data_IF_458919363941
#
_entry.id   IF_458919363941
#
_cell.length_a   1.000
_cell.length_b   1.000
_cell.length_c   1.000
_cell.angle_alpha   90.00
_cell.angle_beta   90.00
_cell.angle_gamma   90.00
#
_symmetry.space_group_name_H-M   'P 1'
#
loop_
_entity.id
_entity.type
_entity.pdbx_description
1 polymer ?
#
# COMPACT_ATOMS: atom_id res chain seq x y z
N UNK A 1 -59.65 -50.79 -5.63
CA UNK A 1 -60.09 -49.01 -6.73
C UNK A 1 -59.73 -48.04 -5.66
N UNK A 2 -58.95 -47.18 -5.63
CA UNK A 2 -57.94 -46.43 -4.58
C UNK A 2 -58.21 -45.31 -5.08
N UNK A 3 -58.65 -44.43 -4.99
CA UNK A 3 -58.53 -42.90 -5.54
C UNK A 3 -58.83 -41.72 -4.27
N UNK A 4 -57.63 -40.63 -3.87
CA UNK A 4 -57.60 -39.77 -2.98
C UNK A 4 -58.19 -39.01 -2.84
N UNK A 5 -58.53 -37.92 -2.24
CA UNK A 5 -58.77 -36.50 -1.82
C UNK A 5 -58.62 -36.22 -0.65
N UNK A 6 -57.53 -35.59 -0.91
CA UNK A 6 -57.13 -34.00 -0.19
C UNK A 6 -57.05 -33.65 1.15
N UNK A 7 -55.96 -33.46 2.00
CA UNK A 7 -56.00 -32.90 2.84
C UNK A 7 -54.81 -31.80 2.91
N UNK A 8 -55.64 -30.44 2.75
CA UNK A 8 -54.59 -29.50 2.19
C UNK A 8 -53.88 -29.08 3.54
N UNK A 9 -52.22 -28.87 3.17
CA UNK A 9 -51.36 -28.59 3.74
C UNK A 9 -50.95 -27.18 3.78
N UNK A 10 -51.36 -26.07 4.25
CA UNK A 10 -50.05 -24.73 4.11
C UNK A 10 -48.82 -25.05 4.60
N UNK A 11 -48.01 -24.75 3.84
CA UNK A 11 -46.40 -24.80 4.19
C UNK A 11 -46.05 -23.87 3.51
N UNK A 12 -45.99 -23.05 4.54
CA UNK A 12 -45.24 -21.27 4.11
C UNK A 12 -43.67 -21.58 3.46
N UNK A 13 -43.77 -21.14 2.46
CA UNK A 13 -42.62 -21.01 1.51
C UNK A 13 -41.60 -19.50 2.01
N UNK A 14 -40.53 -20.01 2.66
CA UNK A 14 -40.09 -19.04 2.64
C UNK A 14 -38.47 -19.68 1.75
N UNK A 15 -38.14 -18.68 0.69
CA UNK A 15 -37.40 -19.06 0.36
C UNK A 15 -35.89 -18.44 0.61
N UNK A 16 -35.13 -18.82 1.53
CA UNK A 16 -34.21 -18.41 1.95
C UNK A 16 -32.88 -17.89 0.47
N UNK A 17 -32.64 -16.75 0.32
CA UNK A 17 -31.83 -16.33 -0.82
C UNK A 17 -30.40 -16.88 0.00
N UNK A 18 -29.41 -17.63 -0.91
CA UNK A 18 -28.13 -17.98 -0.46
C UNK A 18 -27.36 -16.92 -0.85
N UNK A 19 -27.00 -16.51 0.78
CA UNK A 19 -26.23 -15.63 1.46
C UNK A 19 -24.39 -15.85 1.21
N UNK A 20 -24.25 -15.05 -0.06
CA UNK A 20 -22.65 -15.29 -0.97
C UNK A 20 -22.06 -14.12 -0.47
N UNK A 21 -21.46 -14.79 0.58
CA UNK A 21 -20.56 -13.49 1.74
C UNK A 21 -19.33 -14.00 0.95
N UNK A 22 -18.91 -12.38 0.12
CA UNK A 22 -17.78 -12.60 -0.75
C UNK A 22 -16.49 -13.18 0.09
N UNK A 23 -15.71 -13.97 -0.32
CA UNK A 23 -14.94 -15.18 0.59
C UNK A 23 -13.60 -14.28 0.00
N UNK A 24 -12.76 -12.95 1.22
CA UNK A 24 -11.67 -12.12 0.61
C UNK A 24 -10.88 -13.93 0.60
N UNK A 25 -10.14 -14.11 -0.31
CA UNK A 25 -9.24 -15.12 -0.65
C UNK A 25 -7.69 -14.15 0.32
N UNK A 26 -7.54 -14.14 1.46
CA UNK A 26 -6.03 -13.65 2.10
C UNK A 26 -5.03 -14.30 1.45
N UNK A 27 -4.37 -14.60 0.74
CA UNK A 27 -3.10 -15.67 0.30
C UNK A 27 -1.71 -15.23 1.71
N UNK A 28 -1.85 -15.51 2.91
CA UNK A 28 -0.89 -15.35 3.77
C UNK A 28 0.51 -15.54 3.03
N UNK A 29 1.35 -15.15 2.44
CA UNK A 29 2.53 -15.06 2.61
C UNK A 29 3.16 -14.52 3.69
N UNK A 30 3.49 -15.60 4.44
CA UNK A 30 4.22 -15.88 5.82
C UNK A 30 5.89 -14.62 6.05
N UNK A 31 5.74 -13.73 5.52
CA UNK A 31 7.00 -13.05 5.40
C UNK A 31 7.61 -12.75 6.98
N UNK A 32 8.27 -13.01 7.72
CA UNK A 32 8.65 -13.19 8.71
C UNK A 32 9.91 -11.84 8.59
N UNK A 33 9.65 -11.01 7.99
CA UNK A 33 10.45 -9.54 7.96
C UNK A 33 10.15 -8.64 8.91
N UNK A 34 10.98 -8.38 10.17
CA UNK A 34 10.70 -7.38 10.68
C UNK A 34 10.79 -6.37 10.26
N UNK A 35 9.09 -5.79 10.38
CA UNK A 35 8.55 -4.24 9.95
C UNK A 35 9.47 -3.15 10.10
N UNK A 36 9.85 -2.11 9.05
CA UNK A 36 10.76 -1.85 9.14
C UNK A 36 10.30 -0.04 10.13
N UNK A 37 10.48 0.07 11.27
CA UNK A 37 10.64 1.55 11.31
C UNK A 37 11.09 2.35 11.23
N UNK A 38 11.16 3.49 11.39
CA UNK A 38 12.16 4.88 10.85
C UNK A 38 12.39 4.88 12.12
N UNK A 39 14.15 5.73 11.94
CA UNK A 39 14.45 6.39 13.58
C UNK A 39 15.27 7.11 13.28
N UNK A 40 15.22 7.99 13.95
CA UNK A 40 16.05 9.32 14.03
C UNK A 40 17.74 8.77 13.19
N UNK A 41 18.11 9.40 12.24
CA UNK A 41 19.48 9.34 11.62
C UNK A 41 19.86 8.26 10.66
N UNK A 42 18.23 7.27 10.70
CA UNK A 42 18.72 6.20 9.93
C UNK A 42 17.56 6.25 8.93
N UNK A 43 17.21 6.94 7.79
CA UNK A 43 16.37 7.24 6.91
C UNK A 43 16.86 6.27 5.73
N UNK A 44 18.04 6.30 5.38
CA UNK A 44 18.57 5.66 4.03
C UNK A 44 18.42 4.05 4.37
N UNK A 45 18.99 3.47 5.72
CA UNK A 45 18.24 2.03 6.03
C UNK A 45 17.00 2.01 6.59
N UNK A 46 16.23 2.70 6.49
CA UNK A 46 14.98 2.54 6.86
C UNK A 46 14.14 2.15 5.29
N UNK A 47 14.63 3.43 4.37
CA UNK A 47 14.03 3.73 2.88
C UNK A 47 14.07 2.21 2.54
N UNK A 48 15.34 1.34 2.07
CA UNK A 48 16.04 0.20 1.83
C UNK A 48 14.87 -0.77 2.14
N UNK A 49 14.78 -0.71 3.28
CA UNK A 49 14.01 -1.96 3.95
C UNK A 49 12.68 -1.38 4.04
N UNK A 50 11.95 -0.36 4.07
CA UNK A 50 10.71 -0.11 3.72
C UNK A 50 10.09 -0.57 1.82
N UNK A 51 11.31 0.01 1.15
CA UNK A 51 11.24 -0.60 0.05
C UNK A 51 11.13 -2.00 -0.45
N UNK A 52 12.02 -2.87 0.18
CA UNK A 52 12.19 -4.34 0.47
C UNK A 52 10.85 -4.77 1.11
N UNK A 53 10.62 -4.25 2.08
CA UNK A 53 9.15 -5.00 2.54
C UNK A 53 7.99 -4.51 1.92
N UNK A 54 7.70 -3.77 1.83
CA UNK A 54 6.24 -3.22 0.46
C UNK A 54 6.62 -4.39 -0.56
N UNK A 55 7.62 -4.17 -0.88
CA UNK A 55 7.97 -4.90 -2.79
C UNK A 55 7.50 -6.65 -2.61
N UNK A 56 8.00 -7.16 -1.13
CA UNK A 56 8.04 -8.49 -0.71
C UNK A 56 6.66 -8.57 -0.52
N UNK A 57 5.76 -7.43 -0.09
CA UNK A 57 4.19 -7.99 0.16
C UNK A 57 3.69 -7.63 -1.12
N UNK A 58 3.50 -6.92 -1.56
CA UNK A 58 3.03 -6.57 -3.16
C UNK A 58 3.92 -5.65 -3.98
N UNK A 59 4.08 -5.79 -5.11
CA UNK A 59 4.93 -4.81 -5.93
C UNK A 59 4.14 -4.21 -6.23
N UNK A 60 3.04 -3.81 -6.62
CA UNK A 60 1.65 -3.03 -7.27
C UNK A 60 1.68 -1.92 -6.05
N UNK A 61 1.88 -1.96 -4.96
CA UNK A 61 2.02 -1.08 -3.53
C UNK A 61 3.19 -0.53 -3.86
N UNK A 62 4.23 -0.47 -4.22
CA UNK A 62 5.25 0.24 -4.16
C UNK A 62 5.66 0.98 -5.92
N UNK A 63 4.43 0.34 -6.99
CA UNK A 63 4.33 1.12 -7.84
C UNK A 63 3.43 2.38 -7.18
N UNK A 64 2.68 2.35 -6.25
CA UNK A 64 1.54 3.36 -6.32
C UNK A 64 2.21 4.18 -5.12
N UNK A 65 3.31 4.26 -4.83
CA UNK A 65 3.92 5.35 -4.34
C UNK A 65 5.23 5.69 -5.20
N UNK A 66 5.55 5.14 -5.99
CA UNK A 66 6.58 5.71 -7.08
C UNK A 66 5.63 6.30 -7.85
N UNK A 67 5.15 6.10 -8.44
CA UNK A 67 4.04 6.74 -9.77
C UNK A 67 3.21 7.48 -9.47
N UNK A 68 2.48 7.34 -7.55
CA UNK A 68 1.21 8.42 -7.44
C UNK A 68 -0.11 7.67 -7.57
N UNK A 69 -1.10 8.21 -7.15
CA UNK A 69 -2.42 7.41 -6.94
C UNK A 69 -2.85 8.15 -8.70
N UNK A 70 -2.71 7.50 -9.64
CA UNK A 70 -3.00 7.53 -11.17
C UNK A 70 -5.16 7.51 -11.19
N UNK A 71 -5.33 7.19 -10.87
CA UNK A 71 -7.05 6.22 -10.08
C UNK A 71 -7.64 6.96 -9.71
N UNK A 72 -7.62 8.20 -9.13
CA UNK A 72 -8.35 9.21 -8.31
C UNK A 72 -9.31 9.84 -9.43
N UNK A 73 -10.47 9.07 -10.23
CA UNK A 73 -11.38 9.70 -10.80
C UNK A 73 -11.75 11.23 -9.97
N UNK A 74 -11.35 12.16 -10.83
CA UNK A 74 -12.18 13.10 -10.41
C UNK A 74 -12.26 13.91 -11.54
N UNK A 75 -13.98 14.85 -10.90
CA UNK A 75 -14.47 15.59 -11.65
C UNK A 75 -14.70 16.99 -11.32
N UNK A 76 -14.06 18.09 -11.90
CA UNK A 76 -14.70 19.36 -11.16
C UNK A 76 -15.80 19.81 -11.78
N UNK A 77 -16.59 20.28 -10.42
CA UNK A 77 -18.00 21.23 -10.87
C UNK A 77 -17.56 22.79 -11.23
N UNK A 78 -19.29 22.69 -11.50
CA UNK A 78 -19.28 24.60 -11.26
C UNK A 78 -18.41 25.45 -10.82
N UNK A 79 -17.90 25.62 -9.72
CA UNK A 79 -17.35 26.02 -9.39
C UNK A 79 -15.99 25.79 -9.09
N UNK A 80 -15.36 25.27 -10.41
CA UNK A 80 -14.39 24.68 -10.64
C UNK A 80 -13.26 23.64 -9.10
N UNK A 81 -14.49 23.79 -8.21
CA UNK A 81 -14.14 22.34 -6.91
C UNK A 81 -13.45 21.09 -7.47
N UNK A 82 -12.32 20.59 -7.35
CA UNK A 82 -11.98 19.23 -7.66
C UNK A 82 -12.68 18.17 -6.86
N UNK A 83 -13.79 17.43 -7.21
CA UNK A 83 -14.68 16.48 -6.62
C UNK A 83 -14.05 14.57 -6.99
N UNK A 84 -13.68 13.80 -5.95
CA UNK A 84 -13.20 13.11 -5.71
C UNK A 84 -14.79 11.46 -5.93
N UNK A 85 -14.38 11.17 -7.29
CA UNK A 85 -15.44 10.47 -7.06
C UNK A 85 -15.34 9.05 -7.15
N UNK A 86 -16.22 8.26 -6.36
CA UNK A 86 -16.58 6.88 -5.65
C UNK A 86 -15.60 6.16 -7.11
N UNK A 87 -14.94 4.80 -6.89
CA UNK A 87 -14.83 3.99 -7.38
C UNK A 87 -16.01 3.12 -8.41
N UNK A 88 -15.66 2.71 -9.92
CA UNK A 88 -17.19 2.36 -10.10
C UNK A 88 -16.46 0.17 -10.68
N UNK A 89 -15.54 0.72 -10.97
CA UNK A 89 -14.84 -0.82 -11.79
C UNK A 89 -14.18 -1.41 -10.66
N UNK A 90 -14.04 -2.94 -10.69
CA UNK A 90 -13.11 -3.65 -9.69
C UNK A 90 -11.80 -3.21 -9.92
N UNK A 91 -11.34 -2.69 -11.42
CA UNK A 91 -9.83 -1.57 -10.81
C UNK A 91 -9.32 -1.07 -10.16
N UNK A 92 -10.46 -0.16 -10.22
CA UNK A 92 -10.19 1.41 -9.24
C UNK A 92 -10.51 0.90 -7.86
N UNK A 93 -11.11 -0.05 -7.32
CA UNK A 93 -11.47 -0.84 -6.28
C UNK A 93 -10.13 -0.90 -5.67
N UNK A 94 -9.35 -1.92 -6.71
CA UNK A 94 -8.28 -2.32 -5.93
C UNK A 94 -6.76 -1.79 -5.94
N UNK A 95 -6.88 -0.19 -6.68
CA UNK A 95 -6.14 0.50 -6.40
C UNK A 95 -6.30 1.93 -5.44
N UNK A 96 -7.66 1.53 -5.13
CA UNK A 96 -7.90 2.49 -3.85
C UNK A 96 -7.47 1.56 -2.31
N UNK A 97 -7.66 0.16 -2.43
CA UNK A 97 -6.98 -0.95 -1.75
C UNK A 97 -5.89 -0.29 -1.11
N UNK A 98 -5.25 -0.55 -2.64
CA UNK A 98 -3.00 -0.62 -2.48
C UNK A 98 -3.04 0.86 -2.24
N UNK A 99 -3.43 1.65 -2.55
CA UNK A 99 -3.14 3.24 -1.80
C UNK A 99 -3.45 3.32 -0.46
N UNK A 100 -4.81 3.10 0.12
CA UNK A 100 -4.95 2.95 1.39
C UNK A 100 -3.81 2.47 2.41
N UNK A 101 -3.38 1.07 1.50
CA UNK A 101 -2.32 -0.01 2.12
C UNK A 101 -0.93 0.31 1.76
N UNK A 102 -0.58 1.50 1.26
CA UNK A 102 0.47 2.36 1.22
C UNK A 102 0.51 2.92 1.81
N UNK A 103 -0.45 4.33 2.19
CA UNK A 103 -0.81 5.42 3.17
C UNK A 103 -0.54 4.61 5.02
N UNK A 104 -1.26 3.48 5.20
CA UNK A 104 -1.36 2.65 6.34
C UNK A 104 -0.04 2.32 6.15
N UNK A 105 0.70 1.82 5.71
CA UNK A 105 2.35 0.78 5.67
C UNK A 105 3.16 2.45 5.80
N UNK A 106 3.26 3.38 5.45
CA UNK A 106 3.71 4.48 5.42
C UNK A 106 3.68 4.93 7.14
N UNK A 107 2.50 5.46 7.09
CA UNK A 107 2.68 5.95 8.55
C UNK A 107 2.55 4.94 9.82
N UNK A 108 2.23 3.59 9.67
CA UNK A 108 2.81 2.74 10.96
C UNK A 108 4.09 2.99 10.92
N UNK A 109 4.93 3.66 10.25
CA UNK A 109 6.76 3.04 9.71
C UNK A 109 7.15 4.50 10.50
N UNK A 110 6.27 5.08 11.04
CA UNK A 110 7.20 6.71 11.13
C UNK A 110 6.68 6.93 12.75
N UNK A 111 7.88 7.69 13.31
CA UNK A 111 7.37 7.87 14.92
C UNK A 111 6.38 8.34 15.16
N UNK A 112 5.40 7.97 16.90
CA UNK A 112 4.16 8.38 16.62
C UNK A 112 4.52 10.05 16.93
N UNK A 113 5.71 10.62 17.71
CA UNK A 113 5.91 11.93 17.89
C UNK A 113 6.10 12.88 16.37
N UNK A 114 5.53 11.93 15.05
CA UNK A 114 6.28 12.78 13.92
C UNK A 114 5.25 12.25 13.07
N UNK A 115 3.97 11.44 13.12
CA UNK A 115 2.72 11.02 12.09
C UNK A 115 2.21 11.90 12.31
N UNK A 116 1.87 12.87 12.97
CA UNK A 116 0.32 13.89 12.76
C UNK A 116 1.20 15.11 11.76
N UNK A 117 2.64 14.59 11.31
CA UNK A 117 2.73 15.56 10.16
C UNK A 117 2.39 15.44 9.20
N UNK A 118 2.38 13.34 8.74
CA UNK A 118 2.18 12.98 7.62
C UNK A 118 1.13 12.67 7.49
N UNK A 119 -0.14 12.57 8.35
CA UNK A 119 -1.29 12.30 8.48
C UNK A 119 -2.14 12.76 6.95
N UNK A 120 -2.28 13.74 7.12
CA UNK A 120 -3.09 15.04 6.19
C UNK A 120 -2.49 14.58 4.93
N UNK A 121 -1.97 13.83 4.28
CA UNK A 121 -1.21 13.93 3.08
C UNK A 121 -2.10 13.15 2.55
N UNK A 122 -2.88 12.94 1.39
CA UNK A 122 -3.65 12.46 0.85
C UNK A 122 -3.39 11.30 0.30
N UNK A 123 -2.30 11.38 0.02
CA UNK A 123 -0.98 10.24 -1.37
C UNK A 123 0.12 9.86 -0.37
N UNK A 124 0.37 8.53 -0.71
CA UNK A 124 1.38 7.56 0.07
C UNK A 124 2.62 8.07 -0.77
N UNK A 125 2.63 8.16 -2.00
CA UNK A 125 3.55 9.13 -2.71
C UNK A 125 3.89 10.44 -2.12
N UNK A 126 3.03 11.14 -1.52
CA UNK A 126 3.49 12.76 -1.09
C UNK A 126 3.82 12.12 0.52
N UNK A 127 3.61 11.22 1.00
CA UNK A 127 4.28 10.60 2.05
C UNK A 127 5.34 10.46 2.23
N UNK A 128 5.35 9.87 1.29
CA UNK A 128 7.16 9.36 1.30
C UNK A 128 7.99 9.75 1.13
N UNK A 129 7.77 11.55 -0.38
CA UNK A 129 8.80 12.20 -0.41
C UNK A 129 8.86 13.11 0.66
N UNK A 130 7.63 13.57 1.85
CA UNK A 130 7.85 14.60 3.22
C UNK A 130 8.75 14.06 3.96
N UNK A 131 8.27 12.31 3.98
CA UNK A 131 9.81 11.47 5.09
C UNK A 131 10.70 11.75 4.61
N UNK A 132 11.25 11.76 2.90
CA UNK A 132 12.48 11.85 1.90
C UNK A 132 12.81 12.87 2.44
N UNK A 133 12.07 14.30 2.55
CA UNK A 133 12.81 15.85 2.45
C UNK A 133 12.73 16.07 4.07
N UNK A 134 12.13 15.49 4.85
CA UNK A 134 12.08 15.43 6.73
C UNK A 134 13.67 14.64 7.04
N UNK A 135 13.59 13.86 6.80
CA UNK A 135 14.67 12.64 7.28
C UNK A 135 15.87 12.10 6.42
N UNK A 136 15.38 12.85 5.13
CA UNK A 136 16.77 12.29 4.42
C UNK A 136 17.58 12.76 4.70
N UNK A 137 17.75 14.21 4.62
CA UNK A 137 19.22 14.79 5.50
C UNK A 137 19.73 15.44 3.73
N UNK A 138 20.79 15.79 3.96
CA UNK A 138 21.83 16.49 2.69
C UNK A 138 21.77 15.89 1.42
N UNK A 139 21.14 15.79 0.49
CA UNK A 139 21.07 14.86 -0.85
C UNK A 139 22.85 14.83 -0.70
N UNK A 140 23.86 15.99 -0.88
CA UNK A 140 24.93 15.96 -1.35
C UNK A 140 25.84 15.34 -0.32
N UNK A 141 25.67 15.02 1.00
CA UNK A 141 26.57 14.47 1.78
C UNK A 141 26.27 13.25 1.86
N UNK A 142 25.00 12.48 0.90
CA UNK A 142 24.52 10.83 1.05
C UNK A 142 25.41 10.43 -0.57
N UNK A 143 25.09 11.79 -1.71
CA UNK A 143 25.64 11.02 -3.17
C UNK A 143 27.50 10.94 -2.89
N UNK A 144 28.06 11.28 -1.91
CA UNK A 144 29.17 11.29 -1.76
C UNK A 144 29.83 10.12 -1.15
N UNK A 145 28.63 9.62 0.22
CA UNK A 145 28.87 8.20 0.92
C UNK A 145 28.36 7.36 0.08
N UNK A 146 27.51 7.32 -0.98
CA UNK A 146 27.36 6.59 -1.87
C UNK A 146 28.23 6.28 -2.76
N UNK A 147 29.37 7.33 -3.71
CA UNK A 147 29.78 7.23 -4.39
C UNK A 147 31.14 6.17 -3.96
N UNK A 148 31.75 6.76 -2.49
CA UNK A 148 32.56 6.44 -1.78
C UNK A 148 31.97 4.40 -1.52
N UNK A 149 30.94 4.11 -1.34
CA UNK A 149 30.67 2.60 -1.07
C UNK A 149 30.75 1.94 -2.60
N UNK A 150 30.51 2.36 -3.48
CA UNK A 150 30.46 2.36 -4.78
C UNK A 150 31.73 1.79 -4.97
N UNK A 151 32.40 2.98 -4.87
CA UNK A 151 34.27 2.54 -4.92
C UNK A 151 34.97 1.68 -4.25
N UNK A 152 34.56 1.10 -2.81
CA UNK A 152 35.22 0.44 -2.25
C UNK A 152 34.68 -0.93 -3.04
N UNK A 153 33.29 -1.15 -3.09
CA UNK A 153 32.55 -2.52 -3.51
C UNK A 153 33.13 -2.64 -5.18
N UNK A 154 33.77 -1.84 -6.17
CA UNK A 154 34.58 -1.99 -6.86
C UNK A 154 36.11 -2.30 -7.12
N UNK A 155 36.76 -1.67 -5.86
CA UNK A 155 38.03 -1.89 -5.41
C UNK A 155 38.23 -3.66 -5.30
N UNK A 156 37.23 -4.20 -4.24
CA UNK A 156 36.70 -5.00 -3.79
C UNK A 156 37.00 -6.12 -4.85
N UNK A 157 35.52 -5.95 -5.87
CA UNK A 157 35.81 -6.87 -6.88
C UNK A 157 37.09 -7.33 -7.49
N UNK A 158 38.10 -6.03 -7.43
CA UNK A 158 39.03 -5.74 -8.67
C UNK A 158 40.26 -6.74 -8.01
N UNK A 159 40.14 -6.66 -6.55
CA UNK A 159 41.34 -7.12 -5.96
C UNK A 159 41.22 -8.76 -5.70
N UNK A 160 39.61 -9.21 -6.11
CA UNK A 160 39.41 -10.66 -5.71
C UNK A 160 40.12 -11.53 -7.29
N UNK A 161 39.67 -10.59 -8.21
CA UNK A 161 40.48 -11.28 -9.84
C UNK A 161 41.57 -11.54 -10.32
N UNK A 162 42.87 -10.95 -8.95
CA UNK A 162 43.94 -11.14 -9.23
C UNK A 162 45.17 -12.19 -8.32
#
# INVERSE_FOLDING_TARGET
ESDDASVHNEAKNAQQQPNIQPQIITTALNNNAKFPYLKKDEYEVWAMKMEYYITNNDMNIWKVIQNGNNMKRTVRDRDEMVIILPPTTADEHIDVQRESKARTTLLQSIPDDHVADFYYMDDARDIWNAVKARFGGNVESKRMRMSMLKQEFLEFRIGEAK
#
